data_IF_725421455945
#
_entry.id   IF_725421455945
#
_cell.length_a   1.000
_cell.length_b   1.000
_cell.length_c   1.000
_cell.angle_alpha   90.00
_cell.angle_beta   90.00
_cell.angle_gamma   90.00
#
_symmetry.space_group_name_H-M   'P 1'
#
loop_
_entity.id
_entity.type
_entity.pdbx_description
1 polymer ?
#
# COMPACT_ATOMS: atom_id res chain seq x y z
N UNK A 1 -5.66 41.23 34.40
CA UNK A 1 -4.12 40.69 34.70
C UNK A 1 -3.00 41.23 33.80
N UNK A 2 -2.25 42.20 33.80
CA UNK A 2 -1.12 42.54 33.13
C UNK A 2 -0.54 41.20 32.48
N UNK A 3 -0.47 40.95 31.68
CA UNK A 3 0.82 39.96 30.82
C UNK A 3 2.07 40.48 30.81
N UNK A 4 2.92 39.68 31.99
CA UNK A 4 4.28 39.83 32.42
C UNK A 4 4.71 39.01 31.26
N UNK A 5 5.72 40.55 30.61
CA UNK A 5 6.28 40.60 29.84
C UNK A 5 7.81 39.65 29.74
N UNK A 6 7.57 38.95 28.32
CA UNK A 6 8.64 37.61 28.48
C UNK A 6 9.93 38.53 28.31
N UNK A 7 10.48 37.74 29.47
CA UNK A 7 11.94 37.89 30.08
C UNK A 7 12.96 37.55 28.80
N UNK A 8 13.12 37.02 28.27
CA UNK A 8 13.80 36.84 27.11
C UNK A 8 13.51 38.70 25.98
N UNK A 9 12.53 38.75 25.84
CA UNK A 9 12.85 40.14 25.05
C UNK A 9 12.95 41.09 25.70
N UNK A 10 13.21 41.19 27.33
CA UNK A 10 13.84 42.70 27.75
C UNK A 10 15.38 42.20 27.92
N UNK A 11 15.60 41.03 27.52
CA UNK A 11 17.15 40.51 27.99
C UNK A 11 17.63 40.65 26.43
N UNK A 12 16.41 40.76 25.36
CA UNK A 12 17.19 40.86 23.66
C UNK A 12 17.14 42.51 23.61
N UNK A 13 15.83 43.31 24.31
CA UNK A 13 16.15 44.52 23.73
C UNK A 13 17.76 45.35 24.55
N UNK A 14 18.01 44.69 25.37
CA UNK A 14 20.01 45.47 25.90
C UNK A 14 21.08 45.17 24.68
N UNK A 15 19.92 43.54 23.95
CA UNK A 15 21.71 43.17 23.29
C UNK A 15 21.57 44.29 22.00
N UNK A 16 20.01 44.83 21.49
CA UNK A 16 19.40 45.36 20.03
C UNK A 16 20.01 46.82 20.35
N UNK A 17 20.06 47.27 21.93
CA UNK A 17 20.58 48.75 22.26
C UNK A 17 22.45 48.63 22.40
N UNK A 18 22.88 47.65 22.75
CA UNK A 18 24.44 47.77 22.20
C UNK A 18 24.78 47.52 20.83
N UNK A 19 23.92 47.00 20.18
CA UNK A 19 24.27 47.14 18.39
C UNK A 19 23.89 48.53 17.97
N UNK A 20 23.13 49.12 18.92
CA UNK A 20 22.96 50.73 18.64
C UNK A 20 21.66 50.72 17.07
N UNK A 21 20.95 49.40 17.37
CA UNK A 21 19.57 49.50 16.62
C UNK A 21 18.95 50.23 17.70
N UNK A 22 17.88 51.16 17.19
CA UNK A 22 16.69 51.87 17.86
C UNK A 22 15.69 52.14 17.00
N UNK A 23 14.08 52.49 17.58
CA UNK A 23 13.29 52.80 16.31
C UNK A 23 13.58 54.45 15.71
N UNK A 24 14.36 55.09 16.74
CA UNK A 24 14.83 56.73 16.29
C UNK A 24 15.70 56.38 15.28
N UNK A 25 16.26 55.13 15.01
CA UNK A 25 17.32 55.40 14.37
C UNK A 25 17.29 55.11 13.29
N UNK A 26 16.46 53.82 12.86
CA UNK A 26 15.54 53.48 11.91
C UNK A 26 14.56 54.14 11.23
N UNK A 27 13.78 55.12 12.31
CA UNK A 27 13.10 56.42 11.71
C UNK A 27 13.90 57.45 10.58
N UNK A 28 14.99 58.03 11.17
CA UNK A 28 16.06 59.04 10.90
C UNK A 28 17.07 58.57 9.49
N UNK A 29 17.10 57.24 9.03
CA UNK A 29 17.57 56.56 8.62
C UNK A 29 19.05 56.35 8.77
N UNK A 30 19.28 56.29 10.17
CA UNK A 30 20.76 56.19 10.79
C UNK A 30 21.39 54.74 10.89
N UNK A 31 19.92 53.68 11.10
CA UNK A 31 20.08 52.54 10.85
C UNK A 31 19.42 51.91 9.67
N UNK A 32 19.88 50.89 8.22
CA UNK A 32 18.77 50.37 7.75
C UNK A 32 18.66 49.21 7.68
N UNK A 33 17.22 48.60 7.25
CA UNK A 33 17.02 47.38 7.52
C UNK A 33 17.50 46.55 6.77
N UNK A 34 18.14 46.15 6.20
CA UNK A 34 19.50 45.83 5.83
C UNK A 34 20.39 45.19 6.79
N UNK A 35 20.49 46.08 7.41
CA UNK A 35 22.00 45.72 8.79
C UNK A 35 20.67 45.33 10.06
N UNK A 36 19.31 45.41 9.89
CA UNK A 36 19.14 44.55 10.85
C UNK A 36 18.69 43.02 10.66
N UNK A 37 18.48 42.93 8.95
CA UNK A 37 18.31 41.12 8.30
C UNK A 37 20.02 40.17 8.45
N UNK A 38 20.80 41.59 8.68
CA UNK A 38 22.34 41.14 8.69
C UNK A 38 22.83 40.49 10.44
N UNK A 39 21.74 40.81 10.90
CA UNK A 39 21.87 40.77 12.86
C UNK A 39 20.80 39.58 13.19
N UNK A 40 19.88 38.98 12.17
CA UNK A 40 18.95 37.73 12.31
C UNK A 40 19.99 36.75 13.06
N UNK A 41 18.87 36.08 13.47
CA UNK A 41 19.85 34.55 13.92
C UNK A 41 20.90 34.79 15.23
N UNK A 42 21.62 35.97 15.38
CA UNK A 42 23.04 36.31 16.38
C UNK A 42 22.53 35.73 17.49
N UNK A 43 20.89 36.64 18.06
CA UNK A 43 20.99 36.11 19.30
C UNK A 43 19.17 36.18 19.55
N UNK A 44 18.70 34.94 19.73
CA UNK A 44 17.27 34.44 20.17
C UNK A 44 16.88 35.24 20.90
N UNK A 45 17.55 36.11 21.90
CA UNK A 45 16.27 37.51 22.60
C UNK A 45 16.16 38.55 21.57
N UNK A 46 17.63 39.10 21.16
CA UNK A 46 17.42 39.83 20.11
C UNK A 46 16.42 39.95 18.80
N UNK A 47 16.60 38.67 18.45
CA UNK A 47 15.97 37.97 17.42
C UNK A 47 14.23 38.61 17.82
N UNK A 48 13.70 38.68 18.64
CA UNK A 48 12.14 38.88 19.45
C UNK A 48 12.18 40.17 19.27
N UNK A 49 13.25 40.85 20.15
CA UNK A 49 13.52 42.02 20.48
C UNK A 49 13.04 43.39 18.78
N UNK A 50 13.94 42.77 17.67
CA UNK A 50 13.77 43.35 16.32
C UNK A 50 12.55 42.58 15.69
N UNK A 51 12.06 41.81 15.81
CA UNK A 51 10.60 41.56 15.39
C UNK A 51 9.24 42.30 15.99
N UNK A 52 10.05 42.47 17.28
CA UNK A 52 8.79 43.61 18.00
C UNK A 52 9.28 45.33 17.54
N UNK A 53 10.38 45.66 17.23
CA UNK A 53 10.40 47.13 16.91
C UNK A 53 10.41 47.42 15.37
N UNK A 54 10.16 46.17 14.61
CA UNK A 54 10.13 46.51 13.11
C UNK A 54 8.51 46.80 13.25
N UNK A 55 7.74 45.88 13.65
CA UNK A 55 6.31 45.62 13.98
C UNK A 55 6.17 47.27 14.72
N UNK A 56 7.08 48.23 15.03
CA UNK A 56 7.38 49.79 15.56
C UNK A 56 7.04 50.76 14.52
N UNK A 57 7.71 49.88 13.74
CA UNK A 57 8.18 51.01 12.01
C UNK A 57 6.96 50.87 11.07
N UNK A 58 6.24 51.67 10.82
CA UNK A 58 5.12 51.38 10.01
C UNK A 58 5.27 51.72 8.19
N UNK A 59 6.02 50.90 7.99
CA UNK A 59 7.09 51.01 6.42
C UNK A 59 6.22 49.54 5.55
N UNK A 60 6.20 49.72 4.82
CA UNK A 60 5.78 48.42 3.57
C UNK A 60 7.43 47.61 3.84
N UNK A 61 8.41 48.13 3.72
CA UNK A 61 9.81 47.10 3.94
C UNK A 61 9.66 46.45 5.26
N UNK A 62 9.50 47.44 6.35
CA UNK A 62 9.30 46.69 7.39
C UNK A 62 8.05 44.94 7.49
N UNK A 63 7.38 45.45 6.79
CA UNK A 63 6.56 44.22 6.99
C UNK A 63 7.38 43.03 5.60
N UNK A 64 7.91 43.59 4.82
CA UNK A 64 8.53 42.10 3.63
C UNK A 64 9.42 41.77 4.35
N UNK A 65 10.07 42.53 5.01
CA UNK A 65 11.16 41.68 6.14
C UNK A 65 10.99 40.94 7.00
N UNK A 66 9.76 41.34 7.78
CA UNK A 66 8.94 40.42 8.61
C UNK A 66 8.68 39.15 7.81
N UNK A 67 8.16 39.19 6.61
CA UNK A 67 7.02 38.39 6.15
C UNK A 67 8.69 37.54 5.52
N UNK A 68 9.42 37.29 4.66
CA UNK A 68 10.67 37.05 4.72
C UNK A 68 11.22 36.02 5.51
N UNK A 69 11.41 36.59 6.92
CA UNK A 69 11.77 36.26 8.15
C UNK A 69 10.59 35.13 8.37
N UNK A 70 9.67 35.19 8.39
CA UNK A 70 8.22 33.56 8.29
C UNK A 70 8.75 33.18 7.83
N UNK A 71 8.91 33.20 6.50
CA UNK A 71 8.66 32.11 5.29
C UNK A 71 9.90 31.49 5.91
N UNK A 72 10.99 31.57 6.69
CA UNK A 72 12.33 30.76 6.72
C UNK A 72 11.93 29.50 7.97
N UNK A 73 10.99 29.32 8.03
CA UNK A 73 10.28 28.45 9.42
C UNK A 73 10.78 28.81 10.97
N UNK A 74 11.04 29.92 11.38
CA UNK A 74 11.72 30.44 12.62
C UNK A 74 10.65 29.65 13.78
N UNK A 75 11.02 29.60 14.63
CA UNK A 75 10.84 28.45 15.80
C UNK A 75 9.99 29.27 16.25
N UNK A 76 8.52 28.55 17.58
CA UNK A 76 7.47 28.72 17.65
C UNK A 76 7.16 30.02 18.20
N UNK A 77 8.54 30.65 19.28
CA UNK A 77 8.44 32.21 20.38
C UNK A 77 8.66 33.12 18.96
N UNK A 78 9.46 32.92 18.35
CA UNK A 78 9.72 34.05 16.85
C UNK A 78 8.82 33.70 15.82
N UNK A 79 7.95 32.90 15.87
CA UNK A 79 6.69 32.85 14.87
C UNK A 79 5.74 33.94 15.87
N UNK A 80 5.57 33.52 16.68
CA UNK A 80 4.55 34.37 17.36
C UNK A 80 4.80 35.66 17.51
N UNK A 81 6.23 36.23 17.79
CA UNK A 81 6.56 37.63 17.96
C UNK A 81 6.45 38.45 16.35
N UNK A 82 6.76 37.52 15.49
CA UNK A 82 6.65 37.96 13.85
C UNK A 82 5.45 38.05 13.69
N UNK A 83 4.27 37.26 13.99
CA UNK A 83 2.58 37.41 13.80
C UNK A 83 2.49 38.52 14.35
N UNK A 84 2.64 39.19 15.83
CA UNK A 84 1.82 39.71 16.48
C UNK A 84 2.81 41.53 15.73
N UNK A 85 3.90 41.48 15.64
CA UNK A 85 4.53 42.83 14.58
C UNK A 85 3.97 42.86 13.17
N UNK A 86 3.38 41.91 12.18
CA UNK A 86 2.40 42.29 11.18
C UNK A 86 1.21 42.93 11.41
N UNK A 87 0.63 41.99 12.77
CA UNK A 87 -0.58 42.44 13.12
C UNK A 87 -0.49 43.96 13.28
N UNK A 88 0.27 44.46 13.98
CA UNK A 88 0.82 45.78 14.70
C UNK A 88 0.65 46.31 13.45
N UNK A 89 1.23 46.12 12.26
CA UNK A 89 1.76 46.98 10.91
C UNK A 89 -0.03 47.00 10.47
N UNK A 90 -0.50 45.93 10.04
CA UNK A 90 -2.02 46.05 9.45
C UNK A 90 -2.70 47.13 10.44
N UNK A 91 -3.00 47.27 11.60
CA UNK A 91 -3.53 48.42 12.52
C UNK A 91 -3.24 49.46 11.74
N UNK A 92 -1.88 49.14 11.92
CA UNK A 92 -1.10 51.26 11.48
C UNK A 92 -1.32 51.42 9.83
N UNK A 93 -2.28 50.57 8.95
CA UNK A 93 -2.85 50.91 7.99
C UNK A 93 -1.67 50.49 6.99
N UNK A 94 -0.14 49.70 7.18
CA UNK A 94 0.74 49.06 6.33
C UNK A 94 -0.40 48.15 5.46
N UNK A 95 -0.06 47.88 4.43
CA UNK A 95 -0.82 46.36 3.55
C UNK A 95 0.41 45.24 3.44
N UNK A 96 -0.41 44.50 4.16
CA UNK A 96 0.66 43.27 3.96
C UNK A 96 0.05 42.24 2.84
N UNK A 97 0.56 42.27 2.22
CA UNK A 97 0.97 41.04 1.01
C UNK A 97 1.16 39.68 1.21
N UNK A 98 0.16 39.00 2.37
CA UNK A 98 0.68 37.49 2.16
C UNK A 98 0.25 36.38 1.65
N UNK A 99 1.39 36.04 1.09
CA UNK A 99 0.97 34.84 0.15
C UNK A 99 -0.24 33.84 0.91
N UNK A 100 -1.47 33.65 0.30
CA UNK A 100 -2.65 32.94 0.36
C UNK A 100 -1.90 31.86 1.66
N UNK A 101 -2.26 31.46 2.78
CA UNK A 101 -1.88 30.77 3.22
C UNK A 101 -2.55 29.37 3.17
N UNK A 102 -2.27 28.04 2.54
CA UNK A 102 -3.40 26.79 2.12
C UNK A 102 -4.45 27.06 3.07
N UNK A 103 -5.64 27.28 3.02
CA UNK A 103 -6.44 27.38 3.57
C UNK A 103 -6.56 25.99 4.52
N UNK A 104 -6.67 26.34 5.80
CA UNK A 104 -6.59 25.29 6.91
C UNK A 104 -8.11 24.64 6.61
N UNK A 105 -7.53 23.40 6.51
CA UNK A 105 -8.92 22.32 6.47
C UNK A 105 -9.87 22.18 7.47
N UNK A 106 -10.98 23.06 6.39
CA UNK A 106 -12.49 23.04 7.39
C UNK A 106 -11.97 21.60 8.29
N UNK A 107 -12.43 21.96 9.86
CA UNK A 107 -12.81 20.81 10.71
C UNK A 107 -14.27 20.02 10.29
N UNK A 108 -15.07 20.79 9.55
CA UNK A 108 -15.82 19.92 8.85
C UNK A 108 -15.97 19.00 7.98
N UNK A 109 -14.76 18.55 7.40
CA UNK A 109 -14.32 17.94 6.75
C UNK A 109 -14.84 16.48 7.12
N UNK A 110 -15.99 15.07 6.74
CA UNK A 110 -16.01 14.15 7.43
C UNK A 110 -14.76 13.38 7.21
N UNK A 111 -13.90 12.67 8.48
CA UNK A 111 -13.11 12.20 8.22
C UNK A 111 -13.23 10.85 7.89
N UNK A 112 -12.65 10.64 6.38
CA UNK A 112 -13.08 9.13 5.64
C UNK A 112 -12.04 8.07 6.27
N UNK A 113 -12.54 6.88 6.34
CA UNK A 113 -11.73 5.62 7.01
C UNK A 113 -10.43 5.55 5.51
N UNK A 114 -9.61 5.09 6.51
CA UNK A 114 -8.10 4.43 5.74
C UNK A 114 -8.41 2.91 5.30
N UNK A 115 -8.24 2.61 4.11
CA UNK A 115 -8.65 1.19 3.51
C UNK A 115 -6.83 0.41 3.22
N UNK A 116 -6.73 -0.72 3.52
CA UNK A 116 -5.51 -1.53 3.71
C UNK A 116 -5.91 -2.91 3.06
N UNK A 117 -4.84 -3.28 2.25
CA UNK A 117 -5.32 -5.10 1.52
C UNK A 117 -3.84 -5.43 1.32
N UNK A 118 -3.71 -6.45 1.48
CA UNK A 118 -2.76 -7.87 1.46
C UNK A 118 -2.96 -7.77 -0.07
N UNK A 119 -1.64 -8.63 -0.47
CA UNK A 119 -1.78 -9.50 -1.81
C UNK A 119 -2.97 -10.52 -1.50
N UNK A 120 -3.18 -10.90 -1.97
CA UNK A 120 -3.86 -12.30 -2.24
C UNK A 120 -3.46 -13.59 -2.20
N UNK A 121 -3.63 -14.52 -1.97
CA UNK A 121 -2.71 -15.57 -2.10
C UNK A 121 -3.15 -16.81 -3.51
N UNK A 122 -2.97 -17.95 -3.76
CA UNK A 122 -3.09 -18.49 -4.30
C UNK A 122 -4.51 -19.02 -4.19
N UNK A 123 -5.11 -19.24 -3.47
CA UNK A 123 -6.42 -20.09 -2.71
C UNK A 123 -7.36 -19.06 -2.34
N UNK A 124 -7.23 -17.54 -3.36
CA UNK A 124 -8.05 -16.60 -3.06
C UNK A 124 -8.03 -15.98 -1.66
N UNK A 125 -7.16 -16.17 -0.70
CA UNK A 125 -7.51 -15.07 0.76
C UNK A 125 -6.56 -14.15 0.85
N UNK A 126 -7.48 -13.05 1.31
CA UNK A 126 -6.67 -12.17 1.54
C UNK A 126 -7.31 -11.07 2.81
N UNK A 127 -6.55 -10.18 3.64
CA UNK A 127 -6.96 -9.26 4.58
C UNK A 127 -6.96 -8.20 4.37
N UNK A 128 -8.08 -7.74 4.47
CA UNK A 128 -8.62 -6.17 4.75
C UNK A 128 -9.23 -5.18 5.61
N UNK A 129 -8.64 -3.79 5.59
CA UNK A 129 -8.86 -3.59 7.09
C UNK A 129 -9.41 -2.34 6.53
N UNK A 130 -10.44 -1.58 7.43
CA UNK A 130 -11.01 -0.38 7.39
C UNK A 130 -10.53 -0.11 8.89
N UNK A 131 -9.91 1.45 8.50
CA UNK A 131 -9.78 2.31 9.68
C UNK A 131 -9.80 3.79 9.90
N UNK A 132 -10.55 4.11 10.63
CA UNK A 132 -11.39 5.21 10.29
C UNK A 132 -11.13 6.11 12.11
N UNK A 133 -10.94 7.68 12.40
CA UNK A 133 -10.32 7.98 13.51
C UNK A 133 -11.74 7.93 14.15
N UNK A 134 -11.33 8.38 15.49
CA UNK A 134 -12.87 8.94 16.38
C UNK A 134 -12.90 10.41 16.44
N UNK A 135 -14.33 10.81 16.79
CA UNK A 135 -14.08 11.75 17.48
C UNK A 135 -14.26 11.62 19.28
N UNK A 136 -12.80 11.93 20.11
CA UNK A 136 -12.79 12.11 21.06
C UNK A 136 -11.31 11.16 21.41
N UNK A 137 -10.48 10.54 20.08
CA UNK A 137 -9.29 10.04 20.10
C UNK A 137 -9.19 8.33 20.15
N UNK A 138 -8.48 7.83 19.33
CA UNK A 138 -8.34 6.31 19.35
C UNK A 138 -9.17 6.09 17.66
N UNK A 139 -9.08 4.88 17.09
CA UNK A 139 -9.25 4.28 16.04
C UNK A 139 -10.39 3.33 16.01
N UNK A 140 -11.24 2.98 15.60
CA UNK A 140 -11.72 2.23 15.26
C UNK A 140 -11.58 1.23 13.98
N UNK A 141 -11.07 0.30 14.40
CA UNK A 141 -10.24 -0.63 13.19
C UNK A 141 -11.09 -1.99 13.12
N UNK A 142 -11.77 -2.16 11.45
CA UNK A 142 -12.32 -3.60 11.00
C UNK A 142 -11.22 -4.42 10.51
N UNK A 143 -11.40 -5.58 10.48
CA UNK A 143 -10.41 -6.57 9.93
C UNK A 143 -11.08 -7.77 9.18
N UNK A 144 -10.93 -8.02 8.11
CA UNK A 144 -11.81 -9.25 7.63
C UNK A 144 -10.58 -10.26 7.30
N UNK A 145 -10.48 -11.61 7.13
CA UNK A 145 -9.87 -12.64 5.76
C UNK A 145 -11.31 -13.03 5.33
N UNK A 146 -10.58 -12.65 3.79
CA UNK A 146 -11.83 -12.75 2.53
C UNK A 146 -10.90 -13.55 2.20
N UNK A 147 -11.76 -14.80 1.33
CA UNK A 147 -11.46 -15.85 0.79
C UNK A 147 -12.73 -15.61 -0.95
N UNK A 148 -12.03 -15.61 -2.33
CA UNK A 148 -12.68 -15.16 -2.99
C UNK A 148 -13.56 -16.42 -3.73
N UNK A 149 -13.60 -17.64 -3.37
CA UNK A 149 -14.97 -17.73 -3.53
C UNK A 149 -16.18 -18.28 -2.17
N UNK A 150 -14.76 -18.67 -1.30
CA UNK A 150 -15.75 -18.61 -0.12
C UNK A 150 -16.37 -17.78 1.13
N UNK A 151 -15.64 -16.46 1.13
CA UNK A 151 -16.34 -15.40 1.75
C UNK A 151 -15.50 -14.75 2.41
N UNK A 152 -16.23 -14.25 3.59
CA UNK A 152 -15.51 -13.79 4.94
C UNK A 152 -15.13 -14.58 5.99
N UNK A 153 -14.22 -15.16 5.81
CA UNK A 153 -13.56 -16.50 6.93
C UNK A 153 -13.40 -15.83 8.07
N UNK A 154 -13.29 -14.19 8.57
CA UNK A 154 -12.71 -13.95 9.55
C UNK A 154 -12.91 -12.24 9.80
N UNK A 155 -13.89 -11.97 10.88
CA UNK A 155 -14.25 -10.78 11.71
C UNK A 155 -13.84 -10.56 12.67
N UNK A 156 -13.03 -9.10 12.80
CA UNK A 156 -12.45 -8.65 13.99
C UNK A 156 -12.86 -7.18 13.95
N UNK A 157 -13.30 -6.65 14.91
CA UNK A 157 -13.20 -5.30 15.44
C UNK A 157 -12.60 -4.82 16.65
N UNK A 158 -11.99 -3.62 16.57
CA UNK A 158 -11.50 -3.21 17.92
C UNK A 158 -11.16 -1.84 17.85
N UNK A 159 -11.19 -1.10 19.20
CA UNK A 159 -10.28 -0.12 19.55
C UNK A 159 -8.91 -0.17 19.58
N UNK A 160 -7.86 1.17 18.14
CA UNK A 160 -6.73 0.92 18.72
C UNK A 160 -6.00 2.40 18.48
N UNK A 161 -5.25 2.55 18.67
CA UNK A 161 -4.54 3.98 18.52
C UNK A 161 -3.47 3.66 17.17
N UNK A 162 -3.04 4.82 16.69
CA UNK A 162 -2.00 4.73 14.96
C UNK A 162 -0.99 4.79 15.22
N UNK A 163 -0.46 4.19 16.33
CA UNK A 163 0.69 3.38 16.88
C UNK A 163 0.58 1.50 16.91
N UNK A 164 -0.40 1.69 17.74
CA UNK A 164 -0.87 0.08 17.18
C UNK A 164 -1.19 -0.59 15.58
N UNK A 165 -1.51 0.40 14.90
CA UNK A 165 -1.61 -0.48 13.58
C UNK A 165 -0.61 -0.04 13.06
N UNK A 166 0.49 1.03 13.05
CA UNK A 166 1.83 0.60 12.28
C UNK A 166 2.66 0.11 12.68
N UNK A 167 2.30 -0.77 14.14
CA UNK A 167 2.84 -1.98 14.52
C UNK A 167 2.17 -3.26 14.44
N UNK A 168 0.69 -2.87 14.16
CA UNK A 168 0.22 -4.10 13.87
C UNK A 168 0.96 -5.18 12.37
N UNK A 169 0.83 -3.68 11.49
CA UNK A 169 1.25 -3.64 10.05
C UNK A 169 3.28 -4.11 9.74
N UNK A 170 3.82 -3.59 11.11
CA UNK A 170 4.81 -4.38 11.16
C UNK A 170 5.56 -5.66 11.22
N UNK A 171 4.76 -6.26 12.28
CA UNK A 171 4.00 -7.58 13.05
C UNK A 171 3.83 -8.05 11.58
N UNK A 172 2.71 -8.25 10.87
CA UNK A 172 2.71 -8.74 10.02
C UNK A 172 3.42 -9.07 8.72
N UNK A 173 4.19 -7.97 8.23
CA UNK A 173 5.06 -7.72 7.31
C UNK A 173 6.23 -8.77 7.94
N UNK A 174 6.69 -8.22 9.27
CA UNK A 174 7.98 -9.03 9.68
C UNK A 174 7.94 -10.27 10.20
N UNK A 175 6.61 -11.00 10.74
CA UNK A 175 6.58 -12.52 11.24
C UNK A 175 5.83 -13.38 10.08
N UNK A 176 4.91 -12.55 9.74
CA UNK A 176 4.38 -13.21 8.47
C UNK A 176 4.25 -13.29 6.95
N UNK A 177 5.60 -12.29 6.73
CA UNK A 177 5.51 -11.84 5.74
C UNK A 177 4.42 -11.21 4.66
N UNK A 178 3.42 -10.90 5.41
CA UNK A 178 2.13 -10.50 5.04
C UNK A 178 1.80 -8.56 4.72
N UNK A 179 2.66 -8.13 3.54
CA UNK A 179 2.33 -6.74 3.64
C UNK A 179 1.25 -5.96 3.26
N UNK A 180 0.75 -5.30 4.37
CA UNK A 180 -0.63 -4.29 3.62
C UNK A 180 -0.27 -3.17 2.90
N UNK A 181 -0.65 -3.11 1.78
CA UNK A 181 -0.85 -1.77 1.23
C UNK A 181 -1.88 -0.98 1.04
N UNK A 182 -1.76 0.71 1.33
CA UNK A 182 -3.01 1.50 1.44
C UNK A 182 -3.27 1.31 0.18
N UNK A 183 -5.02 1.20 0.57
CA UNK A 183 -6.14 1.23 -0.97
C UNK A 183 -7.18 1.97 -0.94
N UNK A 184 -8.17 2.35 -1.98
CA UNK A 184 -9.05 3.23 -1.67
C UNK A 184 -10.32 2.20 -0.29
N UNK A 185 -10.91 3.35 0.12
CA UNK A 185 -11.30 2.72 1.56
C UNK A 185 -12.79 2.25 1.31
N UNK A 186 -13.17 2.89 -0.15
CA UNK A 186 -14.54 2.19 -0.96
C UNK A 186 -14.17 0.75 -1.57
N UNK A 187 -13.20 1.11 -1.98
CA UNK A 187 -13.32 -0.37 -2.65
C UNK A 187 -12.59 -1.18 -1.20
N UNK A 188 -12.18 -1.59 -0.62
CA UNK A 188 -11.79 -2.15 0.97
C UNK A 188 -12.90 -2.63 1.45
N UNK A 189 -14.23 -1.34 1.57
CA UNK A 189 -15.39 -1.45 2.09
C UNK A 189 -16.29 -2.46 1.24
N UNK A 190 -16.48 -2.12 -0.36
CA UNK A 190 -16.84 -3.52 -1.24
C UNK A 190 -16.82 -4.93 -1.26
N UNK A 191 -15.36 -4.56 -0.85
CA UNK A 191 -14.47 -6.63 -0.58
C UNK A 191 -15.35 -7.01 0.96
N UNK A 192 -15.18 -6.50 1.47
CA UNK A 192 -15.77 -6.81 2.92
C UNK A 192 -17.19 -6.99 2.69
N UNK A 193 -18.09 -6.26 2.10
CA UNK A 193 -19.54 -6.61 2.03
C UNK A 193 -19.75 -7.56 0.86
N UNK A 194 -18.76 -8.14 0.00
CA UNK A 194 -18.97 -8.73 -1.06
C UNK A 194 -18.72 -10.28 -0.37
N UNK A 195 -17.50 -10.41 0.43
CA UNK A 195 -17.46 -11.15 1.42
C UNK A 195 -18.40 -12.11 1.88
N UNK A 196 -18.93 -10.83 3.07
CA UNK A 196 -20.13 -11.02 3.98
C UNK A 196 -21.19 -11.92 2.92
N UNK A 197 -21.82 -11.10 2.05
CA UNK A 197 -22.85 -11.78 0.47
C UNK A 197 -22.52 -13.22 0.81
N UNK A 198 -21.24 -13.57 0.32
CA UNK A 198 -20.72 -14.70 -0.11
C UNK A 198 -20.73 -15.75 0.90
N UNK A 199 -20.55 -15.70 2.30
CA UNK A 199 -20.80 -16.30 3.43
C UNK A 199 -22.48 -16.61 3.50
N UNK A 200 -23.39 -15.86 3.87
CA UNK A 200 -24.84 -15.47 4.09
C UNK A 200 -25.25 -16.76 2.10
N UNK A 201 -24.69 -16.55 1.16
CA UNK A 201 -25.24 -17.34 0.00
C UNK A 201 -24.95 -18.67 0.30
N UNK A 202 -23.77 -18.98 1.14
CA UNK A 202 -23.67 -20.45 1.43
C UNK A 202 -24.64 -20.88 2.64
N UNK A 203 -25.03 -19.95 3.61
CA UNK A 203 -26.14 -20.65 4.76
C UNK A 203 -25.24 -21.74 5.59
N UNK A 204 -24.18 -21.46 5.68
CA UNK A 204 -23.01 -22.32 6.48
C UNK A 204 -22.71 -21.10 7.35
N UNK A 205 -23.34 -21.58 9.38
CA UNK A 205 -22.97 -20.84 9.77
C UNK A 205 -21.49 -20.92 10.43
N UNK A 206 -20.76 -19.61 10.11
CA UNK A 206 -19.04 -19.77 10.90
C UNK A 206 -19.57 -19.72 12.12
N UNK A 207 -18.60 -20.71 12.46
CA UNK A 207 -18.36 -20.86 14.15
C UNK A 207 -17.57 -19.59 14.53
N UNK A 208 -17.67 -19.08 15.80
CA UNK A 208 -16.84 -17.98 16.15
C UNK A 208 -15.83 -18.33 16.84
N UNK A 209 -14.60 -18.11 15.43
CA UNK A 209 -13.19 -18.70 16.40
C UNK A 209 -12.56 -18.16 17.89
N UNK A 210 -11.64 -18.63 18.02
CA UNK A 210 -11.30 -18.51 19.49
C UNK A 210 -10.97 -17.35 20.03
N UNK A 211 -10.59 -16.24 18.60
CA UNK A 211 -10.67 -14.92 19.01
C UNK A 211 -11.16 -13.38 17.99
N UNK A 212 -12.36 -14.58 17.17
CA UNK A 212 -13.06 -13.49 16.19
C UNK A 212 -14.07 -13.34 16.64
N UNK A 213 -14.69 -12.17 15.93
CA UNK A 213 -16.17 -12.17 16.31
C UNK A 213 -17.29 -12.93 15.18
N UNK A 214 -18.33 -13.11 15.12
CA UNK A 214 -18.82 -13.97 14.44
C UNK A 214 -19.27 -13.30 12.97
N UNK A 215 -19.10 -13.21 11.92
CA UNK A 215 -19.39 -12.66 10.69
C UNK A 215 -20.74 -12.47 10.47
N UNK A 216 -21.93 -12.61 11.09
CA UNK A 216 -23.07 -12.31 11.28
C UNK A 216 -22.88 -10.26 11.60
N UNK A 217 -22.10 -10.54 12.62
CA UNK A 217 -21.84 -9.21 12.91
C UNK A 217 -21.44 -8.15 12.35
N UNK A 218 -20.96 -8.68 11.16
CA UNK A 218 -20.47 -7.43 10.13
C UNK A 218 -21.06 -6.54 9.73
N UNK A 219 -22.83 -6.44 9.08
CA UNK A 219 -23.43 -5.20 9.28
C UNK A 219 -23.61 -4.34 10.35
N UNK A 220 -23.20 -4.57 11.67
CA UNK A 220 -23.71 -3.80 12.46
C UNK A 220 -22.40 -3.18 13.16
N UNK A 221 -21.06 -4.01 13.13
CA UNK A 221 -19.34 -3.78 13.19
C UNK A 221 -19.28 -2.58 11.90
N UNK A 222 -19.75 -2.93 10.74
CA UNK A 222 -19.50 -1.54 9.61
C UNK A 222 -20.49 -0.68 9.74
N UNK A 223 -21.44 -0.44 10.36
CA UNK A 223 -22.27 0.97 10.91
C UNK A 223 -21.64 1.67 11.83
N UNK A 224 -20.74 0.99 12.73
CA UNK A 224 -19.93 1.87 13.59
C UNK A 224 -19.00 2.84 12.63
N UNK A 225 -18.33 2.13 11.65
CA UNK A 225 -17.52 3.22 10.62
C UNK A 225 -17.86 3.82 9.76
N UNK A 226 -19.09 3.39 9.06
CA UNK A 226 -19.56 4.10 7.75
C UNK A 226 -21.57 3.51 8.06
N UNK A 227 -21.89 5.03 7.68
CA UNK A 227 -23.23 5.50 7.50
C UNK A 227 -23.82 5.28 6.23
N UNK A 228 -23.32 5.16 5.48
CA UNK A 228 -23.58 5.01 3.95
C UNK A 228 -23.78 4.03 3.28
N UNK A 229 -24.40 2.89 2.37
CA UNK A 229 -24.95 1.79 1.79
C UNK A 229 -23.36 1.88 1.30
N UNK A 230 -22.77 0.32 1.15
CA UNK A 230 -21.54 -0.24 0.42
C UNK A 230 -21.91 0.14 -1.10
N UNK A 231 -21.08 0.24 -2.33
CA UNK A 231 -21.14 0.18 -3.65
C UNK A 231 -20.12 -0.66 -4.12
N UNK A 232 -20.49 -0.95 -5.36
CA UNK A 232 -19.44 -1.97 -5.73
C UNK A 232 -18.94 -0.96 -6.60
N UNK A 233 -17.30 -1.32 -6.60
CA UNK A 233 -16.21 -0.54 -6.38
C UNK A 233 -15.08 -1.27 -7.46
N UNK A 234 -14.71 -1.19 -8.42
CA UNK A 234 -14.03 -1.77 -9.75
C UNK A 234 -12.42 -2.06 -8.88
N UNK A 235 -11.74 -3.28 -8.92
CA UNK A 235 -9.98 -3.01 -8.94
C UNK A 235 -9.56 -1.61 -8.89
N UNK A 236 -8.89 -1.13 -7.92
CA UNK A 236 -7.80 0.07 -8.14
C UNK A 236 -7.25 0.17 -9.17
N UNK A 237 -7.30 1.35 -9.91
CA UNK A 237 -6.12 0.74 -10.66
C UNK A 237 -4.70 0.98 -10.42
N UNK A 238 -3.22 0.24 -10.69
CA UNK A 238 -2.03 0.17 -10.37
C UNK A 238 -1.66 1.92 -10.99
N UNK A 239 -0.68 2.41 -9.90
CA UNK A 239 -0.55 3.74 -9.72
C UNK A 239 0.28 3.59 -10.80
N UNK A 240 0.78 4.50 -11.66
CA UNK A 240 1.64 5.17 -12.74
C UNK A 240 1.96 3.92 -13.54
N UNK A 241 0.87 2.97 -13.81
CA UNK A 241 0.81 1.74 -15.23
C UNK A 241 -0.52 2.48 -16.04
N UNK A 242 -0.76 2.68 -17.11
CA UNK A 242 -1.38 2.73 -17.69
C UNK A 242 -1.73 1.05 -18.65
N UNK A 243 -3.04 0.96 -18.23
CA UNK A 243 -3.60 -0.30 -18.89
C UNK A 243 -3.47 -0.49 -20.46
N UNK A 244 -3.98 0.35 -21.18
CA UNK A 244 -3.87 0.78 -22.61
C UNK A 244 -2.42 0.73 -23.07
N UNK A 245 -1.37 0.86 -22.80
CA UNK A 245 0.49 0.96 -22.99
C UNK A 245 1.03 -0.52 -22.87
N UNK A 246 -0.02 -1.21 -21.15
CA UNK A 246 -0.01 -2.58 -21.37
C UNK A 246 -0.31 -3.72 -22.02
N UNK A 247 -1.20 -3.38 -22.90
CA UNK A 247 -1.99 -4.08 -23.62
C UNK A 247 -1.37 -4.40 -24.71
N UNK A 248 -0.76 -3.33 -25.06
CA UNK A 248 -0.32 -2.67 -26.64
C UNK A 248 1.44 -3.41 -26.67
N UNK A 249 1.68 -3.96 -25.77
CA UNK A 249 3.18 -4.47 -25.53
C UNK A 249 3.35 -5.93 -24.98
N UNK A 250 3.42 -6.97 -26.32
CA UNK A 250 3.62 -8.24 -26.14
C UNK A 250 4.76 -9.04 -25.12
N UNK A 251 5.73 -8.02 -24.83
CA UNK A 251 7.02 -8.16 -24.20
C UNK A 251 6.33 -8.94 -22.41
N UNK A 252 5.23 -7.78 -22.06
CA UNK A 252 5.35 -8.09 -20.67
C UNK A 252 4.54 -9.52 -20.24
N UNK A 253 3.62 -9.99 -21.36
CA UNK A 253 3.03 -10.79 -21.81
C UNK A 253 3.80 -12.31 -21.60
N UNK A 254 4.93 -12.13 -23.16
CA UNK A 254 5.83 -12.93 -22.99
C UNK A 254 6.75 -13.80 -22.03
N UNK A 255 6.55 -12.83 -21.34
CA UNK A 255 7.68 -12.82 -20.25
C UNK A 255 7.31 -12.88 -18.54
N UNK A 256 5.59 -13.56 -18.39
CA UNK A 256 4.90 -13.15 -17.26
C UNK A 256 5.16 -14.56 -16.28
N UNK A 257 6.01 -15.15 -16.94
CA UNK A 257 6.40 -16.64 -15.86
C UNK A 257 7.14 -15.90 -14.94
N UNK A 258 7.97 -14.84 -15.10
CA UNK A 258 8.65 -14.21 -14.43
C UNK A 258 8.04 -13.74 -12.69
N UNK A 259 6.46 -13.99 -12.90
CA UNK A 259 5.85 -13.38 -11.98
C UNK A 259 5.99 -14.53 -10.75
N UNK A 260 6.51 -15.71 -11.02
CA UNK A 260 6.85 -16.59 -10.15
C UNK A 260 7.95 -16.31 -9.12
N UNK A 261 9.00 -15.34 -9.29
CA UNK A 261 9.72 -14.87 -8.94
C UNK A 261 9.53 -14.13 -7.57
N UNK A 262 7.99 -13.18 -7.48
CA UNK A 262 7.73 -12.43 -6.82
C UNK A 262 7.09 -13.60 -5.35
N UNK A 263 7.46 -13.07 -3.95
CA UNK A 263 7.21 -13.75 -3.32
C UNK A 263 5.75 -14.58 -2.87
N UNK A 264 4.86 -13.03 -2.85
CA UNK A 264 3.57 -13.45 -2.71
C UNK A 264 2.74 -14.32 -3.85
N UNK A 265 3.73 -14.15 -5.38
CA UNK A 265 2.93 -15.08 -6.17
C UNK A 265 3.90 -16.80 -6.27
N UNK A 266 4.87 -17.07 -5.87
CA UNK A 266 5.14 -18.15 -4.98
C UNK A 266 4.33 -19.36 -4.72
N UNK A 267 3.56 -18.79 -4.06
CA UNK A 267 2.28 -20.09 -3.44
C UNK A 267 1.32 -20.06 -4.36
N UNK A 268 1.08 -19.13 -5.14
CA UNK A 268 0.22 -19.34 -6.12
C UNK A 268 0.11 -21.12 -7.06
N UNK A 269 -0.72 -21.89 -6.37
CA UNK A 269 -0.60 -23.19 -6.88
C UNK A 269 -2.45 -23.73 -6.35
N UNK A 270 -2.58 -24.57 -7.35
CA UNK A 270 -4.21 -25.30 -7.20
C UNK A 270 -3.74 -25.90 -6.00
N UNK A 271 -5.11 -26.43 -5.47
CA UNK A 271 -5.51 -26.97 -4.28
C UNK A 271 -5.26 -28.61 -4.64
N UNK A 272 -5.09 -29.54 -3.86
CA UNK A 272 -5.27 -30.72 -3.77
C UNK A 272 -6.36 -31.11 -4.54
N UNK A 273 -7.33 -30.64 -4.31
CA UNK A 273 -9.19 -31.17 -4.80
C UNK A 273 -9.08 -30.43 -6.00
N UNK A 274 -8.46 -29.80 -6.55
CA UNK A 274 -8.26 -29.13 -7.70
C UNK A 274 -7.43 -30.18 -8.84
N UNK A 275 -5.97 -30.02 -7.99
CA UNK A 275 -4.78 -30.73 -8.86
C UNK A 275 -5.12 -32.12 -9.13
N UNK A 276 -5.17 -32.67 -8.06
CA UNK A 276 -5.93 -34.27 -8.08
C UNK A 276 -6.31 -34.72 -9.38
N UNK A 277 -7.42 -34.67 -10.13
CA UNK A 277 -7.81 -35.47 -10.94
C UNK A 277 -6.62 -35.49 -12.46
N UNK A 278 -6.02 -33.91 -12.52
CA UNK A 278 -5.13 -34.32 -13.42
C UNK A 278 -3.48 -34.51 -13.39
N UNK A 279 -3.34 -34.59 -11.63
CA UNK A 279 -2.23 -35.93 -11.04
C UNK A 279 -2.45 -36.56 -11.27
N UNK A 280 -3.98 -37.39 -11.54
CA UNK A 280 -4.20 -39.28 -11.41
C UNK A 280 -4.04 -39.52 -13.29
N UNK A 281 -4.46 -38.22 -13.97
CA UNK A 281 -4.42 -38.14 -15.28
C UNK A 281 -2.97 -38.20 -15.74
N UNK A 282 -1.75 -37.94 -15.42
CA UNK A 282 -0.63 -37.61 -15.84
C UNK A 282 -0.39 -38.87 -14.86
N UNK A 283 -0.36 -39.60 -14.00
CA UNK A 283 0.04 -41.20 -13.57
C UNK A 283 -0.28 -42.06 -14.61
N UNK A 284 -1.36 -41.77 -14.59
CA UNK A 284 -1.89 -42.78 -16.01
C UNK A 284 -1.19 -42.88 -17.46
N UNK A 285 -0.90 -41.58 -17.76
CA UNK A 285 -0.44 -41.70 -19.30
C UNK A 285 0.89 -42.14 -18.87
N UNK A 286 1.92 -41.68 -17.45
CA UNK A 286 3.43 -42.10 -17.45
C UNK A 286 3.48 -44.01 -16.92
N UNK A 287 2.55 -44.52 -16.69
CA UNK A 287 2.37 -46.08 -16.23
C UNK A 287 1.66 -47.08 -17.02
N UNK A 288 1.34 -46.08 -18.40
CA UNK A 288 0.91 -46.66 -19.42
C UNK A 288 1.37 -48.13 -19.89
N UNK A 289 1.27 -49.50 -20.24
CA UNK A 289 1.95 -50.45 -20.51
C UNK A 289 2.63 -50.94 -21.84
N UNK A 290 1.66 -50.04 -22.84
CA UNK A 290 2.21 -50.07 -24.25
C UNK A 290 3.45 -48.71 -24.31
N UNK A 291 4.20 -49.64 -24.57
CA UNK A 291 5.93 -49.11 -25.21
C UNK A 291 5.96 -47.80 -25.90
N UNK A 292 5.16 -46.59 -25.27
CA UNK A 292 5.23 -45.19 -25.56
C UNK A 292 6.56 -44.38 -25.64
N UNK A 293 6.93 -44.09 -26.87
CA UNK A 293 8.25 -43.22 -26.87
C UNK A 293 7.55 -41.69 -26.12
N UNK A 294 9.14 -41.37 -25.88
CA UNK A 294 9.33 -40.03 -25.02
C UNK A 294 8.37 -38.86 -25.85
N UNK A 295 8.13 -38.89 -26.94
CA UNK A 295 7.21 -37.77 -27.66
C UNK A 295 5.89 -38.13 -27.46
N UNK A 296 5.34 -39.18 -27.55
CA UNK A 296 4.15 -39.41 -27.26
C UNK A 296 3.68 -39.53 -26.24
N UNK A 297 4.26 -39.40 -24.77
CA UNK A 297 4.48 -39.43 -23.72
C UNK A 297 3.72 -37.58 -23.13
N UNK A 298 4.63 -36.94 -23.69
CA UNK A 298 4.93 -35.11 -24.06
C UNK A 298 3.75 -34.90 -24.26
N UNK A 299 3.48 -35.25 -25.78
CA UNK A 299 2.29 -35.37 -26.48
C UNK A 299 0.84 -35.52 -25.54
N UNK A 300 0.97 -36.43 -24.58
CA UNK A 300 -0.07 -36.70 -23.57
C UNK A 300 -0.35 -35.92 -22.65
N UNK A 301 1.21 -35.65 -22.02
CA UNK A 301 1.15 -34.48 -21.41
C UNK A 301 0.65 -33.36 -21.13
N UNK A 302 1.03 -32.74 -22.55
CA UNK A 302 0.93 -31.69 -23.28
C UNK A 302 -0.42 -31.37 -23.55
N UNK A 303 -1.28 -32.02 -23.73
CA UNK A 303 -2.95 -32.55 -23.85
C UNK A 303 -3.70 -32.17 -22.87
N UNK A 304 -3.04 -32.77 -21.40
CA UNK A 304 -3.57 -32.89 -20.19
C UNK A 304 -3.33 -31.22 -19.89
N UNK A 305 -2.36 -30.89 -19.77
CA UNK A 305 -2.15 -29.29 -19.76
C UNK A 305 -2.87 -28.46 -20.23
N UNK A 306 -3.06 -28.75 -21.49
CA UNK A 306 -4.05 -27.97 -22.60
C UNK A 306 -5.40 -28.03 -22.23
N UNK A 307 -6.54 -29.24 -21.79
CA UNK A 307 -7.68 -28.98 -21.20
C UNK A 307 -7.75 -28.37 -19.51
N UNK A 308 -6.74 -28.47 -18.62
CA UNK A 308 -6.04 -28.17 -17.36
C UNK A 308 -6.59 -26.41 -17.61
N UNK A 309 -5.91 -25.84 -18.78
CA UNK A 309 -5.98 -24.43 -19.02
C UNK A 309 -7.66 -23.87 -20.08
N UNK A 310 -7.89 -24.54 -20.61
CA UNK A 310 -9.37 -24.20 -21.24
C UNK A 310 -10.32 -24.33 -19.87
N UNK A 311 -10.17 -25.41 -18.99
CA UNK A 311 -11.18 -25.70 -17.64
C UNK A 311 -10.78 -24.30 -16.50
N UNK A 312 -9.80 -24.30 -16.52
CA UNK A 312 -9.50 -23.12 -15.14
C UNK A 312 -9.71 -21.50 -15.56
N UNK A 313 -8.93 -21.68 -16.70
CA UNK A 313 -8.49 -19.67 -17.36
C UNK A 313 -9.86 -19.78 -18.44
N UNK A 314 -11.42 -20.13 -18.45
CA UNK A 314 -12.12 -20.12 -19.30
C UNK A 314 -13.11 -19.31 -18.34
N UNK A 315 -14.18 -18.41 -19.26
CA UNK A 315 -15.52 -18.12 -18.68
C UNK A 315 -15.31 -17.92 -17.28
N UNK A 316 -16.10 -17.74 -16.32
CA UNK A 316 -16.08 -16.36 -15.20
C UNK A 316 -14.94 -17.28 -14.59
N UNK A 317 -14.41 -18.46 -14.37
CA UNK A 317 -13.06 -18.54 -13.88
C UNK A 317 -11.99 -17.92 -14.40
N UNK A 318 -11.76 -17.66 -16.04
CA UNK A 318 -10.66 -16.49 -16.23
C UNK A 318 -11.09 -15.42 -15.75
N UNK A 319 -12.26 -14.65 -15.49
CA UNK A 319 -12.50 -13.58 -15.01
C UNK A 319 -12.18 -13.03 -13.40
N UNK A 320 -12.48 -14.43 -12.85
CA UNK A 320 -11.94 -14.50 -11.50
C UNK A 320 -10.48 -14.27 -11.27
N UNK A 321 -9.62 -15.28 -12.36
CA UNK A 321 -7.86 -14.90 -11.88
C UNK A 321 -7.65 -13.33 -13.22
N UNK A 322 -8.37 -13.46 -13.73
CA UNK A 322 -7.90 -11.79 -14.56
C UNK A 322 -8.14 -10.57 -13.09
N UNK A 323 -9.31 -10.73 -11.94
CA UNK A 323 -9.37 -9.94 -11.11
C UNK A 323 -8.72 -10.07 -10.31
N UNK A 324 -8.30 -10.92 -9.67
CA UNK A 324 -7.19 -11.64 -8.98
C UNK A 324 -5.33 -10.89 -9.19
N UNK A 325 -5.47 -11.05 -10.43
CA UNK A 325 -4.21 -10.36 -11.48
C UNK A 325 -3.98 -8.61 -11.29
N UNK A 326 -5.19 -8.34 -11.32
CA UNK A 326 -5.20 -7.23 -11.28
C UNK A 326 -5.14 -6.52 -9.95
N UNK A 327 -5.54 -7.04 -8.87
CA UNK A 327 -5.77 -6.77 -7.52
C UNK A 327 -4.34 -6.86 -7.51
N UNK A 328 -3.46 -8.05 -7.86
CA UNK A 328 -1.98 -8.18 -7.26
C UNK A 328 -0.99 -7.19 -8.21
N UNK A 329 -1.48 -6.58 -9.48
CA UNK A 329 -0.81 -5.55 -9.74
C UNK A 329 -1.10 -4.23 -9.59
N UNK A 330 -1.74 -4.03 -8.53
CA UNK A 330 -2.25 -2.61 -7.77
C UNK A 330 -1.36 -2.66 -6.85
N UNK A 331 -1.57 -4.19 -5.74
CA UNK A 331 -0.12 -4.58 -4.96
C UNK A 331 1.14 -4.11 -5.03
N UNK A 332 1.61 -4.46 -5.81
CA UNK A 332 2.80 -4.83 -6.08
C UNK A 332 3.03 -3.48 -6.80
N UNK A 333 2.36 -2.78 -7.77
CA UNK A 333 2.70 -1.42 -8.37
C UNK A 333 2.90 -0.29 -6.57
N UNK A 334 1.76 -0.42 -5.70
CA UNK A 334 1.94 -0.34 -4.64
C UNK A 334 3.47 -0.36 -3.65
N UNK A 335 3.97 -1.36 -3.69
CA UNK A 335 5.15 -1.77 -3.34
C UNK A 335 6.60 -1.19 -4.22
N UNK A 336 5.99 -0.41 -5.16
CA UNK A 336 7.61 -0.09 -6.40
C UNK A 336 7.58 -1.48 -7.07
N UNK A 337 7.14 -2.53 -7.32
CA UNK A 337 7.67 -3.48 -7.74
C UNK A 337 6.74 -3.64 -9.14
N UNK A 338 7.27 -2.91 -10.05
CA UNK A 338 6.36 -1.94 -11.20
C UNK A 338 6.45 -3.31 -12.39
N UNK A 339 7.72 -3.78 -13.01
CA UNK A 339 7.99 -4.36 -14.03
C UNK A 339 6.96 -5.72 -13.71
N UNK A 340 7.03 -6.35 -12.58
CA UNK A 340 5.72 -7.48 -11.91
C UNK A 340 4.39 -6.96 -11.82
N UNK A 341 4.28 -5.64 -11.82
CA UNK A 341 3.16 -5.62 -11.68
C UNK A 341 2.13 -5.04 -13.13
N UNK A 342 3.27 -4.76 -14.14
CA UNK A 342 3.03 -4.47 -15.40
C UNK A 342 2.46 -6.03 -16.03
N UNK A 343 3.41 -6.90 -15.58
CA UNK A 343 3.14 -8.41 -15.88
C UNK A 343 1.85 -9.10 -15.72
N UNK A 344 1.77 -8.42 -14.21
CA UNK A 344 0.17 -9.44 -13.82
C UNK A 344 -0.96 -8.39 -14.50
N UNK A 345 -0.84 -7.36 -14.56
CA UNK A 345 -1.54 -6.55 -15.59
C UNK A 345 -2.25 -7.06 -16.68
N UNK A 346 -0.65 -7.35 -17.35
CA UNK A 346 -0.65 -8.28 -18.54
C UNK A 346 -1.31 -9.37 -18.89
N UNK A 347 -1.14 -10.23 -17.91
CA UNK A 347 -1.82 -11.67 -17.75
C UNK A 347 -3.06 -11.38 -17.59
N UNK A 348 -3.82 -10.26 -16.92
CA UNK A 348 -4.94 -9.89 -16.23
C UNK A 348 -6.14 -9.54 -17.71
N UNK A 349 -5.27 -8.94 -18.28
CA UNK A 349 -5.82 -8.47 -19.57
C UNK A 349 -5.84 -9.26 -20.90
N UNK A 350 -4.98 -10.46 -20.82
CA UNK A 350 -5.31 -11.38 -21.47
C UNK A 350 -5.79 -11.96 -21.20
N UNK A 351 -6.11 -12.72 -19.97
CA UNK A 351 -7.48 -13.65 -19.43
C UNK A 351 -8.80 -13.23 -19.87
N UNK A 352 -8.74 -11.68 -19.55
CA UNK A 352 -10.49 -11.33 -20.09
C UNK A 352 -10.52 -11.14 -21.37
N UNK A 353 -9.64 -10.99 -22.37
CA UNK A 353 -9.96 -11.35 -23.74
C UNK A 353 -9.72 -12.60 -24.16
N UNK A 354 -8.72 -13.17 -24.39
CA UNK A 354 -8.50 -14.55 -25.26
C UNK A 354 -8.35 -15.84 -24.10
N UNK A 355 -8.69 -15.80 -22.60
CA UNK A 355 -8.80 -16.94 -21.86
C UNK A 355 -6.71 -17.26 -21.45
N UNK A 356 -6.58 -18.45 -20.92
CA UNK A 356 -5.57 -18.60 -20.58
C UNK A 356 -4.13 -19.56 -21.34
N UNK A 357 -4.48 -19.56 -22.84
CA UNK A 357 -4.27 -20.31 -23.78
C UNK A 357 -3.07 -19.79 -24.40
N UNK A 358 -1.91 -20.19 -23.97
CA UNK A 358 -0.32 -19.64 -24.75
C UNK A 358 -0.21 -18.41 -23.80
N UNK A 359 -0.71 -18.42 -22.31
CA UNK A 359 0.24 -17.50 -21.50
C UNK A 359 0.93 -18.05 -21.02
N UNK A 360 2.35 -17.97 -20.64
CA UNK A 360 3.11 -18.12 -20.10
C UNK A 360 2.79 -18.38 -18.12
N UNK A 361 2.19 -17.22 -18.10
CA UNK A 361 1.92 -17.16 -16.73
C UNK A 361 0.84 -18.49 -16.03
N UNK A 362 0.06 -18.68 -16.94
CA UNK A 362 -1.22 -19.73 -17.17
C UNK A 362 -0.77 -20.80 -16.86
N UNK A 363 0.69 -21.66 -18.20
CA UNK A 363 0.98 -23.24 -18.45
C UNK A 363 1.82 -23.22 -16.60
N UNK A 364 2.64 -22.09 -16.36
CA UNK A 364 3.78 -22.67 -15.64
C UNK A 364 2.92 -22.90 -14.47
N UNK A 365 1.40 -21.89 -13.97
CA UNK A 365 0.99 -22.13 -12.60
C UNK A 365 0.73 -23.60 -12.81
N UNK A 366 0.15 -24.29 -13.93
CA UNK A 366 -0.44 -25.74 -14.16
C UNK A 366 -0.06 -26.62 -13.80
N UNK A 367 1.25 -26.54 -14.41
CA UNK A 367 2.62 -27.23 -14.70
C UNK A 367 3.15 -27.36 -13.06
N UNK A 368 3.46 -25.88 -12.11
CA UNK A 368 4.08 -26.13 -10.86
C UNK A 368 2.84 -27.02 -9.71
N UNK A 369 1.60 -26.48 -10.74
CA UNK A 369 0.92 -26.97 -8.94
C UNK A 369 0.63 -28.53 -9.89
N UNK A 370 0.41 -29.25 -10.81
CA UNK A 370 0.55 -30.69 -11.33
C UNK A 370 1.97 -31.22 -10.67
N UNK A 371 3.08 -30.77 -10.76
CA UNK A 371 4.11 -30.92 -10.25
C UNK A 371 4.20 -31.70 -8.82
N UNK A 372 4.13 -30.14 -7.96
CA UNK A 372 4.09 -30.21 -6.70
C UNK A 372 3.58 -31.33 -5.90
N UNK A 373 2.02 -31.58 -6.45
CA UNK A 373 1.35 -32.40 -5.78
C UNK A 373 1.37 -34.02 -6.53
N UNK A 374 1.95 -34.31 -7.74
CA UNK A 374 2.38 -35.77 -8.68
C UNK A 374 3.52 -35.77 -7.55
N UNK A 375 4.86 -35.28 -7.08
CA UNK A 375 5.87 -35.36 -6.34
C UNK A 375 5.26 -35.89 -4.62
N UNK A 376 4.18 -35.04 -4.01
CA UNK A 376 3.70 -35.71 -2.75
C UNK A 376 3.12 -36.88 -2.84
N UNK A 377 2.52 -37.34 -3.77
CA UNK A 377 1.78 -38.61 -3.74
C UNK A 377 3.01 -39.78 -4.15
N UNK A 378 3.78 -39.35 -5.17
CA UNK A 378 4.78 -40.43 -5.77
C UNK A 378 6.51 -40.24 -4.70
N UNK A 379 6.41 -40.41 -3.22
CA UNK A 379 7.78 -39.91 -2.73
C UNK A 379 9.54 -40.52 -3.06
N UNK A 380 9.12 -41.98 -3.39
CA UNK A 380 10.21 -43.07 -3.63
C UNK A 380 10.78 -42.53 -5.18
N UNK A 381 10.13 -42.14 -6.25
CA UNK A 381 11.19 -41.75 -7.01
C UNK A 381 11.75 -40.74 -7.32
N UNK A 382 11.88 -39.92 -6.35
CA UNK A 382 13.08 -38.53 -5.62
C UNK A 382 14.45 -39.09 -5.58
N UNK A 383 14.59 -40.95 -5.57
CA UNK A 383 15.73 -41.05 -5.57
C UNK A 383 16.27 -41.68 -6.65
N UNK A 384 15.39 -41.87 -7.83
CA UNK A 384 15.83 -42.71 -8.61
C UNK A 384 15.90 -41.93 -10.28
N UNK A 385 15.04 -40.83 -9.98
CA UNK A 385 15.06 -39.49 -10.98
C UNK A 385 16.90 -38.70 -10.87
N UNK A 386 17.68 -39.08 -10.17
CA UNK A 386 18.79 -38.52 -10.23
C UNK A 386 19.82 -38.38 -11.39
N UNK A 387 20.12 -39.32 -12.31
CA UNK A 387 20.51 -39.30 -13.81
C UNK A 387 20.25 -37.95 -14.64
N UNK A 388 20.83 -37.52 -15.40
CA UNK A 388 20.69 -36.65 -16.27
C UNK A 388 20.09 -37.14 -17.84
N UNK A 389 18.70 -36.25 -17.20
CA UNK A 389 17.71 -36.93 -18.63
C UNK A 389 16.21 -36.38 -18.26
N UNK A 390 16.26 -36.19 -17.12
CA UNK A 390 14.76 -35.65 -16.81
C UNK A 390 14.60 -34.71 -17.68
N UNK A 391 13.12 -34.06 -17.71
CA UNK A 391 13.01 -32.98 -18.34
C UNK A 391 11.86 -31.91 -17.40
N UNK A 392 11.75 -32.66 -16.24
CA UNK A 392 10.67 -32.57 -15.02
C UNK A 392 11.98 -31.15 -14.21
N UNK A 393 11.93 -30.34 -13.68
CA UNK A 393 12.63 -29.34 -13.00
C UNK A 393 12.57 -29.78 -12.03
N UNK A 394 13.72 -30.03 -11.07
CA UNK A 394 13.56 -30.57 -9.73
C UNK A 394 13.05 -29.46 -8.51
N UNK A 395 12.70 -30.02 -7.99
CA UNK A 395 12.24 -29.21 -6.58
C UNK A 395 13.14 -28.89 -6.12
N UNK A 396 14.64 -29.51 -5.52
CA UNK A 396 15.72 -29.11 -5.51
C UNK A 396 16.58 -27.89 -6.61
N UNK A 397 16.38 -27.61 -7.31
CA UNK A 397 16.36 -26.32 -8.61
C UNK A 397 15.36 -25.62 -8.40
N UNK A 398 14.16 -25.50 -8.12
CA UNK A 398 13.30 -24.80 -7.39
C UNK A 398 13.56 -24.44 -6.01
N UNK A 399 13.95 -25.00 -5.28
CA UNK A 399 14.69 -24.94 -3.89
C UNK A 399 15.83 -24.04 -4.32
N UNK A 400 16.82 -24.56 -5.02
CA UNK A 400 17.74 -23.59 -4.96
C UNK A 400 17.68 -21.97 -5.98
N UNK A 401 16.51 -21.82 -6.44
CA UNK A 401 15.95 -20.57 -7.26
C UNK A 401 15.52 -19.76 -6.01
N UNK A 402 14.70 -20.44 -5.27
CA UNK A 402 14.24 -19.81 -3.87
C UNK A 402 15.60 -18.98 -3.13
N UNK A 403 16.68 -19.89 -2.36
CA UNK A 403 17.77 -19.56 -2.25
C UNK A 403 18.72 -18.50 -2.90
N UNK A 404 18.28 -18.59 -4.14
CA UNK A 404 19.29 -17.64 -4.56
C UNK A 404 18.76 -16.18 -4.58
N UNK A 405 17.31 -16.45 -4.71
CA UNK A 405 16.52 -15.04 -4.44
C UNK A 405 16.70 -14.45 -3.49
N UNK A 406 17.25 -15.41 -2.31
CA UNK A 406 17.24 -14.90 -0.78
C UNK A 406 18.46 -14.12 -0.68
N UNK A 407 19.64 -15.16 -1.35
CA UNK A 407 20.89 -14.29 -1.66
C UNK A 407 20.97 -13.16 -1.87
N UNK A 408 20.57 -12.99 -3.60
CA UNK A 408 20.63 -11.37 -3.87
C UNK A 408 20.11 -10.30 -3.04
N UNK A 409 19.05 -10.79 -2.34
CA UNK A 409 18.20 -9.43 -1.86
C UNK A 409 19.25 -8.92 -0.38
N UNK A 410 20.01 -9.98 0.07
CA UNK A 410 21.09 -9.94 1.24
C UNK A 410 22.31 -9.13 1.01
N UNK A 411 22.36 -9.29 -0.73
CA UNK A 411 23.84 -8.44 -0.93
C UNK A 411 23.51 -6.94 -1.32
N UNK A 412 22.44 -6.24 -1.42
CA UNK A 412 21.62 -5.28 -1.61
C UNK A 412 21.44 -4.34 -0.73
N UNK A 413 21.87 -4.58 0.74
CA UNK A 413 21.91 -3.66 2.03
C UNK A 413 23.59 -3.82 2.18
#
# INVERSE_FOLDING_TARGET
MAKKADPRLAAGKKVIDEWGISLARLQDGSVSLDELQARQGQDPGADLALAALLGDHPVPQAAQLLLDWEARKPNKTLRRAIHRALYKLSQKGVAIDRPDQEPAKSILTPIEPEGYLSSMDGHGDRLVWLVKPRIGGGLHYLSALINEPDGMRRLEATEVNRKGIKAARQDLAERYQIALVGAPWRYCDFLMSEGYERTQAKGQPDPPGPSGQSVDAYPALRSHLLSSPTKAAPVPPPEGIDPAEIASQDNWLSTSSQLFEEPDLQRWLLDQDQAKPYVDQMTQAQDSPLVLNKYQQQDRAQGIIDTVLAELFSGDSARTYARRLEETAFHLAARSRFDSAKRALAVALALQKDGGKGIPFCEDLVRQSIAVHYHEEHPQEQEQEGAPGSLIMKPADFAARMQAARRQQRQTW
#
